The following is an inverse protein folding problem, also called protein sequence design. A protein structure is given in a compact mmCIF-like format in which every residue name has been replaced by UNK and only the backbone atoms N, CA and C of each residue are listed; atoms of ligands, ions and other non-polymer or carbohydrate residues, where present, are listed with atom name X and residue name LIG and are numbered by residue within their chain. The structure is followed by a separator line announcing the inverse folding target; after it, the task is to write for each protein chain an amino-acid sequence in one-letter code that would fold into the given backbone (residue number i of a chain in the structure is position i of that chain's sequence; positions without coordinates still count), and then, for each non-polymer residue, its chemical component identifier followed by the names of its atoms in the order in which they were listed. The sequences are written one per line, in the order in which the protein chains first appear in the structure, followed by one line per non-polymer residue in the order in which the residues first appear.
data_IF_690505263336
#
_entry.id   IF_690505263336
#
_cell.length_a   1.000
_cell.length_b   1.000
_cell.length_c   1.000
_cell.angle_alpha   90.00
_cell.angle_beta   90.00
_cell.angle_gamma   90.00
#
_symmetry.space_group_name_H-M   'P 1'
#
loop_
_entity.id
_entity.type
_entity.pdbx_description
1 polymer ?
#
# COMPACT_ATOMS: atom_id res chain seq x y z
N UNK A 1 -50.21 69.42 2.98
CA UNK A 1 -49.12 68.69 1.44
C UNK A 1 -49.28 67.71 1.46
N UNK A 2 -49.87 67.05 0.64
CA UNK A 2 -49.97 67.76 -0.91
C UNK A 2 -48.98 67.61 -1.70
N UNK A 3 -48.49 67.25 -2.98
CA UNK A 3 -48.25 66.28 -3.25
C UNK A 3 -47.98 65.71 -4.70
N UNK A 4 -47.56 64.44 -5.08
CA UNK A 4 -47.68 63.86 -6.63
C UNK A 4 -46.53 64.08 -7.74
N UNK A 5 -45.69 63.52 -8.34
CA UNK A 5 -45.75 63.26 -9.93
C UNK A 5 -45.13 64.34 -10.83
N UNK A 6 -44.08 63.72 -11.15
CA UNK A 6 -43.27 63.47 -12.66
C UNK A 6 -43.25 64.80 -13.29
N UNK A 7 -42.49 64.32 -14.93
CA UNK A 7 -42.23 65.48 -15.81
C UNK A 7 -41.36 66.04 -16.30
N UNK A 8 -40.01 65.65 -16.83
CA UNK A 8 -39.33 65.47 -18.00
C UNK A 8 -40.30 66.27 -19.27
N UNK A 9 -40.16 67.56 -19.44
CA UNK A 9 -39.41 67.28 -21.09
C UNK A 9 -38.25 68.60 -21.52
N UNK A 10 -37.81 67.79 -22.50
CA UNK A 10 -37.27 69.06 -23.79
C UNK A 10 -36.67 69.72 -23.71
N UNK A 11 -35.81 70.87 -24.39
CA UNK A 11 -35.24 70.09 -25.75
C UNK A 11 -34.09 71.47 -26.44
N UNK A 12 -33.07 71.20 -27.52
CA UNK A 12 -32.35 71.98 -28.00
C UNK A 12 -31.78 73.10 -26.86
N UNK A 13 -30.24 73.55 -28.12
CA UNK A 13 -29.63 73.33 -29.21
C UNK A 13 -27.84 74.21 -29.12
N UNK A 14 -26.94 73.32 -29.68
CA UNK A 14 -25.42 73.77 -30.02
C UNK A 14 -24.42 74.13 -28.95
N UNK A 15 -22.99 73.79 -29.13
CA UNK A 15 -22.53 73.48 -30.87
C UNK A 15 -21.44 72.83 -30.18
N UNK A 16 -21.12 72.45 -31.67
CA UNK A 16 -20.19 71.10 -31.83
C UNK A 16 -18.47 71.93 -31.82
N UNK A 17 -17.48 70.97 -31.58
CA UNK A 17 -16.71 70.62 -32.33
C UNK A 17 -16.04 69.48 -31.69
N UNK A 18 -15.53 68.02 -32.48
CA UNK A 18 -14.37 66.99 -32.41
C UNK A 18 -13.28 66.83 -31.25
N UNK A 19 -13.14 66.14 -31.31
CA UNK A 19 -12.48 64.79 -31.86
C UNK A 19 -12.85 63.31 -31.21
N UNK A 20 -12.49 62.14 -32.48
CA UNK A 20 -12.42 60.90 -31.75
C UNK A 20 -11.57 60.42 -31.59
N UNK A 21 -11.37 58.80 -30.90
CA UNK A 21 -11.98 58.20 -30.75
C UNK A 21 -11.82 56.99 -29.80
N UNK A 22 -12.47 56.41 -29.27
CA UNK A 22 -12.85 54.70 -28.44
C UNK A 22 -13.08 53.64 -29.45
N UNK A 23 -12.95 52.24 -29.44
CA UNK A 23 -12.19 51.67 -28.92
C UNK A 23 -13.08 50.05 -28.95
N UNK A 24 -12.30 48.94 -28.39
CA UNK A 24 -12.82 47.76 -28.15
C UNK A 24 -13.20 47.04 -29.43
N UNK A 25 -12.52 45.75 -29.00
CA UNK A 25 -12.74 43.86 -28.52
C UNK A 25 -13.51 43.02 -29.52
N UNK A 26 -13.67 42.20 -29.70
CA UNK A 26 -14.06 40.69 -30.10
C UNK A 26 -13.82 40.85 -31.80
N UNK A 27 -13.61 39.20 -31.68
CA UNK A 27 -14.00 37.85 -32.59
C UNK A 27 -14.45 37.87 -33.79
N UNK A 28 -13.77 36.56 -34.49
CA UNK A 28 -14.19 35.31 -35.90
C UNK A 28 -14.23 35.95 -36.75
N UNK A 29 -13.83 35.26 -37.81
CA UNK A 29 -13.23 33.36 -38.38
C UNK A 29 -13.15 33.95 -39.78
N UNK A 30 -12.54 32.76 -40.64
CA UNK A 30 -12.73 32.35 -42.19
C UNK A 30 -12.25 33.54 -42.84
N UNK A 31 -11.74 34.13 -44.55
CA UNK A 31 -10.81 32.30 -44.98
C UNK A 31 -10.25 32.64 -46.31
N UNK A 32 -9.22 32.07 -46.52
CA UNK A 32 -8.67 31.46 -47.95
C UNK A 32 -9.20 32.60 -49.20
N UNK A 33 -8.05 32.72 -50.11
CA UNK A 33 -7.17 31.92 -51.04
C UNK A 33 -6.82 32.74 -52.27
N UNK A 34 -5.33 32.66 -52.98
CA UNK A 34 -3.97 32.39 -52.65
C UNK A 34 -2.86 33.04 -53.87
N UNK A 35 -1.42 33.16 -53.80
CA UNK A 35 -0.77 32.37 -54.99
C UNK A 35 0.44 32.84 -54.30
N UNK A 36 1.25 31.10 -53.68
CA UNK A 36 2.06 30.54 -54.27
C UNK A 36 3.05 31.09 -55.14
N UNK A 37 4.21 30.90 -54.06
CA UNK A 37 5.50 30.28 -55.16
C UNK A 37 5.88 28.83 -54.07
N UNK A 38 6.55 28.19 -54.99
CA UNK A 38 6.53 26.65 -54.89
C UNK A 38 8.38 26.42 -54.18
N UNK A 39 8.20 25.66 -53.27
CA UNK A 39 9.54 24.49 -52.71
C UNK A 39 8.75 23.50 -52.33
N UNK A 40 8.94 22.33 -52.80
CA UNK A 40 8.36 21.15 -51.80
C UNK A 40 9.53 20.64 -51.90
N UNK A 41 9.56 19.42 -50.15
CA UNK A 41 9.77 18.54 -49.71
C UNK A 41 9.42 18.33 -48.66
N UNK A 42 8.28 17.20 -48.66
CA UNK A 42 7.91 16.77 -47.29
C UNK A 42 8.89 16.18 -46.55
N UNK A 43 8.51 15.31 -45.35
CA UNK A 43 9.05 14.13 -44.35
C UNK A 43 10.33 14.43 -44.18
N UNK A 44 10.37 14.53 -42.73
CA UNK A 44 11.82 14.17 -42.10
C UNK A 44 11.97 14.18 -40.61
N UNK A 45 11.54 12.95 -39.81
CA UNK A 45 12.44 13.30 -38.31
C UNK A 45 13.96 13.03 -38.48
N UNK A 46 14.38 14.05 -38.16
CA UNK A 46 16.00 14.04 -38.00
C UNK A 46 15.99 14.63 -36.28
N UNK A 47 16.21 13.67 -35.08
CA UNK A 47 17.51 12.73 -35.71
C UNK A 47 18.93 12.39 -36.37
N UNK A 48 19.29 13.84 -36.47
CA UNK A 48 20.73 13.81 -36.67
C UNK A 48 21.19 13.88 -34.87
N UNK A 49 21.29 13.06 -34.52
CA UNK A 49 22.50 11.89 -35.06
C UNK A 49 23.72 12.42 -34.84
N UNK A 50 23.79 12.91 -33.54
CA UNK A 50 25.71 13.36 -33.10
C UNK A 50 25.85 11.51 -33.03
N UNK A 51 26.82 10.93 -33.73
CA UNK A 51 26.65 10.02 -33.42
C UNK A 51 28.00 9.43 -33.18
N UNK A 52 28.43 8.55 -32.28
CA UNK A 52 29.50 8.32 -31.69
C UNK A 52 30.67 9.10 -30.78
N UNK A 53 29.94 9.17 -29.57
CA UNK A 53 30.45 9.63 -28.33
C UNK A 53 29.72 8.78 -27.24
N UNK A 54 29.16 7.56 -27.14
CA UNK A 54 28.44 6.60 -26.04
C UNK A 54 29.04 5.12 -26.21
N UNK A 55 28.47 4.46 -26.90
CA UNK A 55 28.37 3.11 -27.14
C UNK A 55 27.20 2.56 -27.32
N UNK A 56 26.05 3.32 -26.53
CA UNK A 56 24.36 3.26 -26.11
C UNK A 56 23.62 4.29 -27.53
N UNK A 57 22.93 3.23 -28.37
CA UNK A 57 21.86 4.33 -29.48
C UNK A 57 20.45 5.07 -28.93
N UNK A 58 20.44 6.12 -28.90
CA UNK A 58 18.77 6.67 -27.82
C UNK A 58 19.12 6.24 -26.44
N UNK A 59 20.22 7.00 -25.87
CA UNK A 59 20.37 7.34 -24.68
C UNK A 59 20.19 8.72 -23.91
N UNK A 60 19.61 8.93 -22.77
CA UNK A 60 19.23 10.59 -22.66
C UNK A 60 20.79 10.51 -21.80
N UNK A 61 21.33 11.93 -21.53
CA UNK A 61 22.64 12.12 -21.09
C UNK A 61 22.03 12.92 -19.95
N UNK A 62 22.12 12.51 -18.43
CA UNK A 62 22.10 13.37 -17.39
C UNK A 62 23.57 13.39 -16.25
N UNK A 63 23.13 14.54 -15.57
CA UNK A 63 24.33 15.08 -14.69
C UNK A 63 24.69 14.18 -13.89
N UNK A 64 25.65 13.72 -12.75
CA UNK A 64 25.52 13.16 -11.52
C UNK A 64 25.05 13.60 -10.49
N UNK A 65 23.92 13.48 -9.99
CA UNK A 65 22.74 14.15 -8.91
C UNK A 65 21.83 15.11 -9.74
N UNK A 66 21.77 14.61 -10.98
CA UNK A 66 20.80 15.89 -11.52
C UNK A 66 19.54 14.55 -11.83
N UNK A 67 18.70 14.44 -10.22
CA UNK A 67 17.77 13.26 -10.44
C UNK A 67 16.67 13.73 -10.96
N UNK A 68 16.51 14.83 -11.24
CA UNK A 68 14.77 15.43 -11.71
C UNK A 68 14.89 14.46 -13.53
N UNK A 69 16.61 14.86 -14.14
CA UNK A 69 16.67 14.52 -15.36
C UNK A 69 16.75 12.70 -15.55
N UNK A 70 16.91 12.39 -14.47
CA UNK A 70 17.20 10.49 -14.31
C UNK A 70 15.45 10.26 -14.22
N UNK A 71 15.11 10.60 -13.30
CA UNK A 71 13.86 9.98 -12.85
C UNK A 71 12.34 10.31 -14.29
N UNK A 72 12.81 11.34 -15.05
CA UNK A 72 11.98 11.94 -16.56
C UNK A 72 12.29 10.84 -16.92
N UNK A 73 13.46 10.68 -16.98
CA UNK A 73 13.99 9.90 -18.74
C UNK A 73 13.55 7.96 -18.54
N UNK A 74 13.51 7.88 -16.82
CA UNK A 74 13.15 6.29 -16.96
C UNK A 74 12.00 6.38 -16.54
N UNK A 75 10.56 7.28 -16.71
CA UNK A 75 9.33 7.46 -16.71
C UNK A 75 9.15 6.73 -17.81
N UNK A 76 9.80 7.46 -18.98
CA UNK A 76 9.47 7.76 -20.78
C UNK A 76 9.91 6.05 -21.05
N UNK A 77 11.09 5.75 -20.26
CA UNK A 77 11.57 4.29 -20.42
C UNK A 77 13.00 4.56 -21.16
N UNK A 78 13.52 5.83 -21.62
CA UNK A 78 14.38 5.65 -22.17
C UNK A 78 15.83 5.39 -21.04
N UNK A 79 17.14 4.99 -22.23
CA UNK A 79 18.34 4.57 -21.41
C UNK A 79 19.37 5.78 -20.65
N UNK A 80 19.36 5.70 -19.60
CA UNK A 80 19.70 6.87 -19.09
C UNK A 80 21.02 6.26 -18.56
N UNK A 81 22.33 7.56 -19.07
CA UNK A 81 24.13 7.18 -19.53
C UNK A 81 24.55 8.87 -18.64
N UNK A 82 25.17 8.89 -17.55
CA UNK A 82 25.53 9.88 -16.31
C UNK A 82 27.25 10.69 -17.36
N UNK A 83 27.04 12.04 -17.00
CA UNK A 83 27.82 12.70 -17.63
C UNK A 83 28.45 12.93 -16.24
N UNK A 84 30.05 13.92 -16.63
CA UNK A 84 30.61 14.85 -15.77
C UNK A 84 30.01 16.48 -15.82
N UNK A 85 30.92 17.22 -14.97
CA UNK A 85 30.70 18.07 -14.61
C UNK A 85 30.99 19.27 -15.98
N UNK A 86 31.65 18.98 -16.84
CA UNK A 86 31.63 19.37 -18.63
C UNK A 86 31.04 18.83 -19.31
N UNK A 87 29.68 18.01 -19.32
CA UNK A 87 29.09 17.41 -19.91
C UNK A 87 29.58 16.20 -20.85
N UNK A 88 30.89 15.40 -20.37
CA UNK A 88 31.15 14.42 -21.29
C UNK A 88 30.62 13.23 -20.38
N UNK A 89 30.23 11.79 -20.94
CA UNK A 89 29.95 10.64 -20.89
C UNK A 89 30.61 9.74 -19.58
N UNK A 90 30.79 9.55 -18.62
CA UNK A 90 31.52 8.36 -18.01
C UNK A 90 31.65 7.67 -17.89
N UNK A 91 32.38 6.86 -18.18
CA UNK A 91 32.98 5.65 -18.08
C UNK A 91 33.38 5.04 -17.20
N UNK A 92 32.98 3.14 -16.91
CA UNK A 92 33.50 2.23 -16.15
C UNK A 92 34.89 2.02 -16.05
N UNK A 93 35.44 0.89 -15.53
CA UNK A 93 36.91 0.47 -15.38
C UNK A 93 37.14 -0.42 -16.57
N UNK A 94 35.74 -0.74 -17.63
CA UNK A 94 36.07 -1.28 -18.99
C UNK A 94 35.81 -0.26 -19.89
N UNK A 95 35.67 0.41 -19.95
CA UNK A 95 35.25 1.58 -20.84
C UNK A 95 33.90 1.66 -21.43
N UNK A 96 32.71 0.73 -20.70
CA UNK A 96 31.52 1.21 -21.14
C UNK A 96 30.94 2.44 -20.34
N UNK A 97 29.63 3.38 -20.77
CA UNK A 97 29.28 4.22 -20.56
C UNK A 97 28.21 3.93 -18.84
N UNK A 98 29.13 4.83 -18.23
CA UNK A 98 28.03 4.31 -16.65
C UNK A 98 26.83 4.73 -16.71
N UNK A 99 25.75 3.59 -16.38
CA UNK A 99 24.20 3.91 -16.25
C UNK A 99 23.37 4.88 -15.09
N UNK A 100 22.39 4.91 -14.95
CA UNK A 100 22.00 5.39 -13.41
C UNK A 100 21.80 3.91 -12.71
N UNK A 101 21.58 2.74 -13.36
CA UNK A 101 21.73 1.54 -12.94
C UNK A 101 22.54 0.98 -11.84
N UNK A 102 24.13 1.30 -12.54
CA UNK A 102 25.44 1.08 -12.06
C UNK A 102 26.10 2.06 -10.91
N UNK A 103 25.00 2.67 -10.10
CA UNK A 103 25.24 3.39 -8.86
C UNK A 103 25.03 2.26 -8.00
N UNK A 104 24.60 1.52 -8.36
CA UNK A 104 24.33 0.05 -7.14
C UNK A 104 25.75 -0.31 -6.60
N UNK A 105 26.65 -0.94 -7.97
CA UNK A 105 27.65 -1.73 -7.69
C UNK A 105 29.42 -1.21 -7.52
N UNK A 106 29.54 -0.55 -7.31
CA UNK A 106 30.86 -0.20 -6.19
C UNK A 106 31.55 1.00 -5.65
N UNK A 107 31.74 0.26 -4.35
CA UNK A 107 33.38 1.06 -3.77
C UNK A 107 33.22 0.59 -2.37
N UNK A 108 34.80 -0.11 -2.47
CA UNK A 108 35.09 -0.90 -1.11
C UNK A 108 36.35 -0.53 -1.07
N UNK A 109 37.18 0.52 -0.28
CA UNK A 109 38.38 0.96 -0.31
C UNK A 109 38.78 1.86 0.84
N UNK A 110 39.26 1.55 1.82
CA UNK A 110 40.85 2.63 2.53
C UNK A 110 40.12 3.95 3.41
N UNK A 111 40.08 3.75 4.73
CA UNK A 111 40.49 5.11 5.37
C UNK A 111 41.93 5.86 5.47
N UNK A 112 42.44 7.00 5.42
CA UNK A 112 41.71 7.61 6.76
C UNK A 112 42.86 9.12 6.90
N UNK A 113 42.61 10.34 7.37
CA UNK A 113 41.63 11.20 7.91
C UNK A 113 41.80 12.63 7.31
N UNK A 114 40.50 13.42 7.69
CA UNK A 114 40.67 14.55 8.53
C UNK A 114 39.98 15.71 7.51
N UNK A 115 40.00 17.06 8.01
CA UNK A 115 39.13 17.97 7.65
C UNK A 115 37.55 17.88 7.76
N UNK A 116 36.79 18.43 8.74
CA UNK A 116 35.77 19.08 9.07
C UNK A 116 34.62 19.47 8.42
N UNK A 117 33.85 18.91 7.93
CA UNK A 117 32.12 19.57 8.73
C UNK A 117 31.96 20.70 7.61
N UNK A 118 30.95 20.34 6.66
CA UNK A 118 29.70 20.98 6.20
C UNK A 118 28.70 20.59 6.27
N UNK A 119 27.29 20.53 7.00
CA UNK A 119 26.15 20.42 5.87
C UNK A 119 25.68 19.76 5.13
N UNK A 120 25.85 17.88 5.90
CA UNK A 120 25.15 16.59 5.55
C UNK A 120 23.71 16.60 5.87
N UNK A 121 22.96 17.00 4.41
CA UNK A 121 21.54 16.30 4.69
C UNK A 121 21.43 15.38 5.38
N UNK A 122 20.53 14.93 6.23
CA UNK A 122 21.05 13.35 6.59
C UNK A 122 19.87 12.87 5.45
N UNK A 123 20.52 12.00 4.57
CA UNK A 123 19.72 11.25 3.20
C UNK A 123 18.55 9.97 3.25
N UNK A 124 17.80 10.34 2.72
CA UNK A 124 16.57 9.94 3.09
C UNK A 124 16.85 7.88 3.66
N UNK A 125 16.58 7.57 4.71
CA UNK A 125 17.31 6.55 5.72
C UNK A 125 15.86 5.53 5.36
N UNK A 126 16.49 4.71 4.04
CA UNK A 126 15.73 3.59 3.80
C UNK A 126 15.71 2.49 4.99
N UNK A 127 14.61 2.47 6.02
CA UNK A 127 14.47 1.62 6.54
C UNK A 127 12.73 1.62 7.00
N UNK A 128 12.32 1.37 7.52
CA UNK A 128 10.38 1.55 8.08
C UNK A 128 9.37 0.78 7.52
N UNK A 129 9.52 0.04 6.74
CA UNK A 129 8.71 -0.95 6.63
C UNK A 129 9.04 -2.54 7.47
N UNK A 130 7.85 -2.16 8.16
CA UNK A 130 8.26 -3.59 9.66
C UNK A 130 6.95 -3.98 9.82
N UNK A 131 5.78 -4.12 8.98
CA UNK A 131 4.47 -4.71 8.82
C UNK A 131 4.85 -5.98 8.68
N UNK A 132 3.96 -6.87 10.14
CA UNK A 132 4.06 -8.24 9.64
C UNK A 132 2.32 -8.64 9.85
N UNK A 133 1.91 -9.13 8.92
CA UNK A 133 0.36 -9.66 8.96
C UNK A 133 0.03 -10.32 10.32
N UNK A 134 -1.19 -10.45 10.38
CA UNK A 134 -1.92 -11.14 11.34
C UNK A 134 -2.02 -12.69 10.90
N UNK A 135 -2.13 -13.89 11.57
CA UNK A 135 -2.07 -15.22 11.39
C UNK A 135 -3.25 -15.99 11.20
N UNK A 136 -4.05 -15.15 12.17
CA UNK A 136 -5.73 -15.96 12.36
C UNK A 136 -6.53 -14.58 11.61
N UNK A 137 -6.83 -15.08 10.89
CA UNK A 137 -8.24 -14.07 10.20
C UNK A 137 -9.52 -14.03 10.70
N UNK A 138 -9.95 -13.23 10.81
CA UNK A 138 -11.20 -12.50 12.23
C UNK A 138 -12.45 -12.38 10.65
N UNK A 139 -11.68 -11.46 9.51
CA UNK A 139 -12.50 -11.05 8.72
C UNK A 139 -11.64 -10.92 7.70
N UNK A 140 -12.34 -11.51 6.08
CA UNK A 140 -11.67 -11.22 4.88
C UNK A 140 -12.36 -11.15 4.13
N UNK A 141 -12.56 -10.02 3.28
CA UNK A 141 -13.48 -9.62 2.25
C UNK A 141 -12.31 -9.20 0.83
N UNK A 142 -13.01 -9.59 -0.70
CA UNK A 142 -12.51 -9.22 -1.51
C UNK A 142 -13.82 -8.81 -2.12
N UNK A 143 -14.74 -9.13 -2.03
CA UNK A 143 -16.38 -8.57 -2.40
C UNK A 143 -16.36 -9.31 -3.75
N UNK A 144 -15.92 -10.28 -4.10
CA UNK A 144 -15.80 -10.60 -5.25
C UNK A 144 -16.90 -11.98 -5.67
N UNK A 145 -17.57 -12.10 -4.50
CA UNK A 145 -19.02 -13.08 -4.81
C UNK A 145 -20.17 -12.25 -4.50
N UNK A 146 -19.79 -10.73 -3.82
CA UNK A 146 -21.51 -9.56 -3.88
C UNK A 146 -21.89 -9.39 -5.25
N UNK A 147 -22.79 -9.16 -5.90
CA UNK A 147 -23.17 -8.56 -6.75
C UNK A 147 -23.10 -7.12 -7.22
N UNK A 148 -23.03 -6.64 -8.56
CA UNK A 148 -22.49 -5.25 -8.60
C UNK A 148 -24.06 -4.91 -8.40
N UNK A 149 -23.77 -3.68 -8.03
CA UNK A 149 -25.34 -3.25 -7.49
C UNK A 149 -25.91 -3.48 -6.22
N UNK A 150 -25.58 -4.89 -5.73
CA UNK A 150 -25.97 -4.68 -4.16
C UNK A 150 -25.39 -3.65 -3.41
N UNK A 151 -25.55 -3.77 -2.23
CA UNK A 151 -24.55 -3.78 -0.89
C UNK A 151 -24.06 -4.66 -0.50
N UNK A 152 -22.73 -4.93 0.26
CA UNK A 152 -22.33 -6.22 0.29
C UNK A 152 -22.25 -6.68 1.74
N UNK A 153 -23.20 -8.19 1.71
CA UNK A 153 -23.92 -8.58 2.76
C UNK A 153 -23.18 -9.47 3.95
N UNK A 154 -21.53 -9.08 3.92
CA UNK A 154 -21.16 -8.88 4.90
C UNK A 154 -20.76 -7.94 6.27
N UNK A 155 -21.15 -6.96 5.44
CA UNK A 155 -20.94 -5.33 5.69
C UNK A 155 -22.40 -5.12 6.78
N UNK A 156 -22.45 -4.51 8.16
CA UNK A 156 -23.71 -3.73 8.14
C UNK A 156 -23.73 -2.73 7.93
N UNK A 157 -24.93 -2.24 6.82
CA UNK A 157 -25.48 -0.84 6.67
C UNK A 157 -25.50 0.24 7.38
N UNK A 158 -25.79 1.06 7.80
CA UNK A 158 -26.05 2.06 8.74
C UNK A 158 -26.60 3.10 8.22
N UNK A 159 -25.88 3.97 7.36
CA UNK A 159 -26.62 5.37 6.35
C UNK A 159 -25.08 5.61 4.98
N UNK A 160 -25.88 6.25 4.15
CA UNK A 160 -25.07 6.74 3.22
C UNK A 160 -25.31 5.88 2.06
N UNK A 161 -24.55 5.90 0.86
CA UNK A 161 -24.88 5.49 -0.39
C UNK A 161 -23.63 4.77 -0.55
N UNK A 162 -23.61 3.32 -0.63
CA UNK A 162 -22.66 2.46 -0.86
C UNK A 162 -23.16 1.25 -1.18
N UNK A 163 -22.73 0.80 -3.02
CA UNK A 163 -22.87 -0.10 -3.77
C UNK A 163 -21.32 -1.09 -4.29
N UNK A 164 -21.84 -2.26 -4.87
CA UNK A 164 -20.45 -3.10 -5.31
C UNK A 164 -20.56 -2.78 -6.47
N UNK A 165 -19.19 -2.46 -6.91
CA UNK A 165 -18.95 -1.60 -8.37
C UNK A 165 -17.71 -2.80 -8.82
N UNK A 166 -17.68 -3.32 -10.01
CA UNK A 166 -16.32 -3.88 -10.89
C UNK A 166 -15.62 -2.89 -11.60
N UNK A 167 -14.42 -2.84 -10.76
CA UNK A 167 -13.69 -1.58 -11.76
C UNK A 167 -11.67 -2.68 -11.80
N UNK A 168 -11.11 -1.97 -12.94
CA UNK A 168 -10.03 -3.26 -13.16
C UNK A 168 -9.94 -4.32 -12.66
N UNK A 169 -11.18 -5.16 -13.07
CA UNK A 169 -11.32 -6.37 -12.71
C UNK A 169 -11.07 -6.64 -11.38
N UNK A 170 -11.64 -5.95 -10.69
CA UNK A 170 -11.95 -6.29 -8.86
C UNK A 170 -13.21 -5.55 -8.58
N UNK A 171 -13.32 -6.26 -7.43
CA UNK A 171 -14.81 -5.56 -7.13
C UNK A 171 -14.19 -4.72 -5.86
N UNK A 172 -15.11 -3.51 -5.88
CA UNK A 172 -15.16 -2.71 -4.19
C UNK A 172 -16.76 -2.42 -4.50
N UNK A 173 -16.51 -1.63 -2.53
CA UNK A 173 -17.77 -0.83 -1.90
C UNK A 173 -17.33 0.26 -2.59
N UNK A 174 -17.95 1.11 -3.86
CA UNK A 174 -17.86 2.53 -4.20
C UNK A 174 -18.76 3.20 -2.87
N UNK A 175 -18.43 4.38 -2.15
CA UNK A 175 -19.10 4.91 -1.38
C UNK A 175 -19.04 6.53 -2.28
N UNK A 176 -20.75 6.78 -2.67
CA UNK A 176 -20.86 8.01 -3.51
C UNK A 176 -21.56 8.75 -2.80
N UNK A 177 -21.47 9.07 -1.21
CA UNK A 177 -21.90 10.37 -0.81
C UNK A 177 -20.95 10.36 0.74
N UNK A 178 -20.70 11.54 1.01
CA UNK A 178 -20.44 12.06 2.58
C UNK A 178 -21.48 11.78 3.40
N UNK A 179 -21.00 11.41 4.57
CA UNK A 179 -21.65 10.73 6.00
C UNK A 179 -21.87 9.44 5.78
N UNK A 180 -21.43 8.33 4.58
CA UNK A 180 -21.97 7.04 4.81
C UNK A 180 -20.70 6.28 5.92
N UNK A 181 -21.78 5.58 6.23
CA UNK A 181 -21.32 4.66 7.67
C UNK A 181 -21.91 3.01 7.33
N UNK A 182 -20.67 2.35 7.33
CA UNK A 182 -21.19 0.73 7.59
C UNK A 182 -20.20 0.27 8.80
N UNK A 183 -20.33 -0.74 9.13
CA UNK A 183 -19.71 -1.45 10.70
C UNK A 183 -19.34 -3.01 9.87
N UNK A 184 -17.64 -3.58 10.35
CA UNK A 184 -17.58 -4.37 10.45
C UNK A 184 -17.55 -5.38 11.86
N UNK A 185 -18.47 -6.89 11.53
CA UNK A 185 -18.89 -7.21 12.58
C UNK A 185 -17.52 -8.54 12.83
N UNK A 186 -16.63 -9.00 13.98
CA UNK A 186 -16.09 -10.00 14.04
C UNK A 186 -16.66 -11.04 14.88
N UNK A 187 -15.88 -12.69 14.91
CA UNK A 187 -16.82 -13.10 15.70
C UNK A 187 -16.03 -13.54 17.62
N UNK A 188 -15.24 -12.17 17.47
CA UNK A 188 -14.52 -11.99 19.17
C UNK A 188 -13.93 -10.96 19.07
N UNK A 189 -13.56 -10.43 20.24
CA UNK A 189 -13.07 -8.93 20.39
C UNK A 189 -11.75 -9.18 20.00
N UNK A 190 -11.06 -8.09 19.12
CA UNK A 190 -9.97 -7.32 18.35
C UNK A 190 -9.02 -8.12 20.05
N UNK A 191 -7.75 -8.65 19.26
CA UNK A 191 -7.06 -9.54 20.35
C UNK A 191 -5.94 -8.26 20.81
N UNK A 192 -5.10 -8.76 22.01
CA UNK A 192 -4.11 -7.69 22.48
C UNK A 192 -2.76 -7.54 21.52
N UNK A 193 -2.83 -8.26 20.14
CA UNK A 193 -1.82 -8.16 19.02
C UNK A 193 -2.77 -8.62 17.95
N UNK A 194 -3.30 -7.28 16.70
CA UNK A 194 -3.55 -7.77 15.87
C UNK A 194 -3.46 -6.54 14.81
N UNK A 195 -3.68 -7.24 13.36
CA UNK A 195 -3.88 -6.13 12.12
C UNK A 195 -5.04 -5.94 11.01
N UNK A 196 -4.87 -4.51 10.37
CA UNK A 196 -6.17 -4.28 10.24
C UNK A 196 -5.29 -3.99 8.14
N UNK A 197 -6.00 -4.27 7.00
CA UNK A 197 -5.51 -3.61 5.92
C UNK A 197 -7.15 -4.04 5.26
N UNK A 198 -6.78 -2.27 4.02
CA UNK A 198 -7.74 -2.75 2.92
C UNK A 198 -7.22 -2.01 2.05
N UNK A 199 -7.66 -1.74 0.68
CA UNK A 199 -7.21 -1.09 -0.63
C UNK A 199 -8.11 0.09 -0.24
N UNK A 200 -7.92 1.27 -0.21
CA UNK A 200 -8.44 2.52 -0.77
C UNK A 200 -8.19 3.30 -1.50
N UNK A 201 -9.14 4.27 -2.50
CA UNK A 201 -8.96 5.28 -3.38
C UNK A 201 -10.03 6.32 -3.25
N UNK A 202 -9.33 7.50 -3.00
CA UNK A 202 -9.95 8.64 -3.15
C UNK A 202 -9.69 9.30 -4.43
N UNK A 203 -10.42 10.48 -5.29
CA UNK A 203 -9.98 11.66 -5.79
C UNK A 203 -9.44 12.80 -5.09
N UNK A 204 -9.20 13.14 -3.96
CA UNK A 204 -9.27 13.98 -2.96
C UNK A 204 -8.39 13.32 -1.58
N UNK A 205 -7.30 13.33 -1.37
CA UNK A 205 -7.03 12.69 0.39
C UNK A 205 -7.63 14.00 1.08
N UNK A 206 -8.35 15.11 0.82
CA UNK A 206 -8.72 15.51 1.67
C UNK A 206 -10.54 15.33 2.18
N UNK A 207 -10.60 13.68 2.08
CA UNK A 207 -11.10 13.16 2.21
C UNK A 207 -11.46 12.10 3.68
N UNK A 208 -12.21 12.10 4.28
CA UNK A 208 -11.94 11.58 5.97
C UNK A 208 -13.26 10.41 6.19
N UNK A 209 -11.90 9.41 6.24
CA UNK A 209 -12.52 8.39 6.43
C UNK A 209 -11.90 7.95 8.66
N UNK A 210 -13.02 7.70 9.32
CA UNK A 210 -12.44 7.45 10.90
C UNK A 210 -12.77 5.69 10.86
N UNK A 211 -12.09 4.66 11.37
CA UNK A 211 -12.45 3.38 11.94
C UNK A 211 -11.75 3.69 13.64
N UNK A 212 -13.50 3.02 14.02
CA UNK A 212 -13.52 3.04 15.20
C UNK A 212 -14.07 2.01 16.24
N UNK A 213 -13.55 1.56 17.21
CA UNK A 213 -14.09 0.86 17.96
C UNK A 213 -15.51 0.89 18.48
N UNK A 214 -16.41 0.15 18.41
CA UNK A 214 -17.70 0.35 19.22
C UNK A 214 -17.89 -0.86 20.58
N UNK A 215 -19.04 -0.90 21.18
CA UNK A 215 -19.50 -1.77 22.32
C UNK A 215 -20.61 -2.86 21.49
N UNK A 216 -21.16 -3.95 22.37
CA UNK A 216 -22.46 -4.45 21.49
C UNK A 216 -23.58 -3.90 21.82
N UNK A 217 -23.82 -2.75 21.92
CA UNK A 217 -24.92 -1.89 22.04
C UNK A 217 -24.75 -1.00 20.81
N UNK A 218 -23.41 -0.70 20.12
CA UNK A 218 -23.17 0.15 19.11
C UNK A 218 -22.57 1.68 19.24
N UNK A 219 -22.68 1.71 20.74
CA UNK A 219 -22.06 3.34 21.61
C UNK A 219 -20.44 2.85 20.63
N UNK A 220 -19.70 3.93 21.18
CA UNK A 220 -18.64 4.28 20.55
C UNK A 220 -17.61 4.24 21.87
N UNK A 221 -16.97 3.23 21.96
CA UNK A 221 -15.37 2.85 23.40
C UNK A 221 -14.41 2.84 22.82
N UNK A 222 -13.61 3.46 23.64
CA UNK A 222 -12.07 3.80 23.60
C UNK A 222 -12.48 5.57 23.58
N UNK A 223 -11.09 5.91 23.67
CA UNK A 223 -10.60 7.49 22.89
C UNK A 223 -10.18 7.53 21.80
N UNK A 224 -9.68 6.56 21.35
CA UNK A 224 -8.51 6.68 20.23
C UNK A 224 -9.54 5.66 19.12
N UNK A 225 -9.23 6.23 17.71
CA UNK A 225 -9.71 5.95 16.86
C UNK A 225 -8.36 5.75 15.55
N UNK A 226 -8.58 4.98 14.00
CA UNK A 226 -7.60 5.23 13.21
C UNK A 226 -8.52 6.20 12.07
N UNK A 227 -7.97 6.91 11.45
CA UNK A 227 -7.86 8.07 10.70
C UNK A 227 -6.71 7.99 9.07
N UNK A 228 -7.95 8.08 8.13
CA UNK A 228 -7.31 8.18 6.85
C UNK A 228 -7.78 9.16 5.86
N UNK A 229 -6.85 10.16 5.46
CA UNK A 229 -7.26 10.86 4.40
C UNK A 229 -7.34 12.36 5.53
N UNK A 230 -7.81 13.59 5.21
CA UNK A 230 -8.24 14.57 5.34
C UNK A 230 -6.71 15.47 4.97
N UNK A 231 -5.77 14.91 4.75
CA UNK A 231 -4.23 15.43 4.12
C UNK A 231 -3.28 14.29 5.17
N UNK A 232 -4.23 13.12 5.91
CA UNK A 232 -3.42 12.69 7.46
C UNK A 232 -3.76 11.22 7.06
N UNK A 233 -2.90 10.13 7.91
CA UNK A 233 -3.14 9.09 8.08
C UNK A 233 -2.28 8.30 9.63
N UNK A 234 -3.05 7.74 10.29
CA UNK A 234 -2.50 7.51 11.66
C UNK A 234 -3.76 7.20 12.65
N UNK A 235 -3.46 8.27 14.11
CA UNK A 235 -4.45 7.40 14.82
C UNK A 235 -4.77 9.10 15.48
N UNK A 236 -6.00 9.19 15.69
CA UNK A 236 -6.88 10.10 16.36
C UNK A 236 -7.10 10.02 18.05
N UNK A 237 -7.40 10.73 18.69
CA UNK A 237 -8.59 10.93 19.91
C UNK A 237 -8.90 11.90 20.08
N UNK A 238 -10.39 11.84 20.97
CA UNK A 238 -12.05 12.70 20.68
C UNK A 238 -11.71 13.16 22.20
N UNK A 239 -10.60 13.24 23.01
CA UNK A 239 -10.49 14.42 23.91
C UNK A 239 -9.16 14.90 23.54
N UNK A 240 -9.14 16.52 24.21
CA UNK A 240 -7.78 17.24 24.75
C UNK A 240 -7.02 16.24 25.53
N UNK A 241 -6.34 16.32 24.88
CA UNK A 241 -4.24 15.58 26.10
C UNK A 241 -4.48 14.65 25.39
N UNK A 242 -5.08 13.07 24.39
CA UNK A 242 -4.94 12.50 24.13
C UNK A 242 -3.74 12.36 22.73
N UNK A 243 -3.52 11.19 22.39
CA UNK A 243 -2.06 11.02 21.46
C UNK A 243 -2.55 11.00 20.07
N UNK A 244 -2.34 12.57 19.35
CA UNK A 244 -2.47 12.45 18.14
C UNK A 244 -1.34 12.07 17.18
N UNK A 245 -0.86 10.94 16.09
CA UNK A 245 -0.11 11.10 15.22
C UNK A 245 -0.72 10.90 14.38
N UNK A 246 -0.33 11.45 13.30
CA UNK A 246 -1.21 12.11 11.90
C UNK A 246 -0.48 12.48 10.38
N UNK A 247 0.67 11.77 10.20
CA UNK A 247 1.96 12.49 9.28
C UNK A 247 0.66 12.98 8.03
N UNK A 248 1.81 13.71 7.54
CA UNK A 248 0.76 14.36 6.27
C UNK A 248 1.43 13.90 5.34
N UNK A 249 -0.06 13.32 4.39
CA UNK A 249 0.15 12.86 3.17
C UNK A 249 -0.41 13.25 1.77
N UNK A 250 0.66 13.70 0.81
CA UNK A 250 -0.15 13.87 -0.17
C UNK A 250 -0.08 13.43 -1.35
N UNK A 251 -0.04 11.82 -1.25
CA UNK A 251 0.15 10.62 -1.62
C UNK A 251 -0.78 9.87 -1.65
N UNK A 252 -1.50 9.57 -2.21
CA UNK A 252 -3.35 8.80 -1.75
C UNK A 252 -4.02 9.32 -2.75
N UNK A 253 -4.09 10.54 -3.29
CA UNK A 253 -5.60 10.70 -4.38
C UNK A 253 -4.98 10.44 -5.63
N UNK A 254 -6.38 9.92 -6.61
CA UNK A 254 -6.29 9.40 -7.79
C UNK A 254 -4.99 8.32 -7.99
N UNK A 255 -5.42 7.18 -7.02
CA UNK A 255 -4.70 6.09 -7.12
C UNK A 255 -5.12 4.99 -6.07
N UNK A 256 -4.95 3.83 -6.08
CA UNK A 256 -5.44 2.53 -5.17
C UNK A 256 -4.08 2.71 -4.20
N UNK A 257 -4.59 2.69 -2.77
CA UNK A 257 -3.20 2.45 -2.18
C UNK A 257 -3.87 1.44 -0.88
N UNK A 258 -3.06 0.48 -0.47
CA UNK A 258 -3.16 -0.43 0.52
C UNK A 258 -3.10 0.49 1.69
N UNK A 259 -4.00 0.48 2.73
CA UNK A 259 -3.57 0.99 4.10
C UNK A 259 -3.46 -0.13 5.25
N UNK A 260 -2.58 -0.57 5.94
CA UNK A 260 -2.23 -1.38 6.84
C UNK A 260 -1.94 -0.77 8.32
N UNK A 261 -2.55 -1.67 8.86
CA UNK A 261 -2.72 -0.97 10.52
C UNK A 261 -1.85 -1.94 11.16
N UNK A 262 -1.28 -1.76 12.00
CA UNK A 262 -0.50 -3.01 13.23
C UNK A 262 -1.11 -2.15 14.58
N UNK A 263 -1.18 -3.16 15.73
CA UNK A 263 -1.55 -3.07 16.92
C UNK A 263 -0.96 -3.76 17.99
N UNK A 264 -0.28 -3.37 18.48
CA UNK A 264 0.60 -4.35 19.90
C UNK A 264 0.18 -3.97 21.34
N UNK A 265 -1.11 -4.09 22.57
CA UNK A 265 -1.67 -3.86 23.02
C UNK A 265 -1.89 -1.81 23.07
N UNK A 266 -0.92 -1.34 23.44
CA UNK A 266 -0.83 0.13 23.83
C UNK A 266 -0.63 0.95 22.41
N UNK A 267 0.53 -0.11 21.65
CA UNK A 267 0.85 0.64 20.46
C UNK A 267 0.68 0.31 19.44
N UNK A 268 0.58 1.07 18.07
CA UNK A 268 -0.18 1.18 16.95
C UNK A 268 0.70 1.66 15.73
N UNK A 269 1.06 1.31 14.59
CA UNK A 269 1.70 1.38 13.75
C UNK A 269 0.53 1.63 12.16
N UNK A 270 0.59 2.94 11.77
CA UNK A 270 -0.25 2.99 10.14
C UNK A 270 0.78 2.91 8.85
N UNK A 271 0.31 2.52 7.93
CA UNK A 271 1.49 2.37 6.41
C UNK A 271 0.33 2.72 5.57
N UNK A 272 1.08 3.01 4.65
CA UNK A 272 0.32 3.23 3.20
C UNK A 272 1.62 2.80 2.39
N UNK A 273 1.16 1.55 1.49
CA UNK A 273 1.57 0.87 0.37
C UNK A 273 2.84 0.20 1.89
N UNK A 274 3.76 0.27 1.10
CA UNK A 274 5.45 0.12 1.74
C UNK A 274 5.95 1.51 2.58
N UNK A 275 5.19 2.33 3.40
CA UNK A 275 6.00 3.37 3.63
C UNK A 275 5.21 3.77 5.49
N UNK A 276 5.76 3.86 6.05
CA UNK A 276 5.59 4.03 7.32
C UNK A 276 4.63 4.89 7.73
N UNK A 277 3.23 5.27 8.20
CA UNK A 277 3.00 6.73 8.20
C UNK A 277 2.52 7.36 9.80
N UNK A 278 2.50 6.35 10.69
CA UNK A 278 3.18 6.33 11.94
C UNK A 278 3.32 5.25 13.15
N UNK A 279 3.88 5.71 13.91
CA UNK A 279 4.32 4.91 14.56
C UNK A 279 3.61 5.19 16.25
N UNK A 280 2.79 4.99 16.89
CA UNK A 280 1.94 5.81 18.18
C UNK A 280 2.38 4.66 19.46
N UNK A 281 3.35 5.28 20.64
CA UNK A 281 3.09 4.86 21.25
C UNK A 281 1.81 5.26 22.11
N UNK A 282 1.08 4.60 23.41
CA UNK A 282 -0.07 4.62 24.03
C UNK A 282 -1.17 5.03 22.72
N UNK A 283 -1.03 4.34 21.90
CA UNK A 283 -2.76 4.32 20.78
C UNK A 283 -3.66 4.20 21.52
N UNK A 284 -3.51 2.84 22.41
CA UNK A 284 -4.56 1.89 23.38
C UNK A 284 -5.86 2.09 22.82
N UNK A 285 -6.10 1.59 21.52
CA UNK A 285 -7.44 1.37 20.69
C UNK A 285 -8.29 0.24 21.58
N UNK A 286 -9.02 0.70 21.57
CA UNK A 286 -10.25 -0.43 22.44
C UNK A 286 -10.04 -2.24 21.52
N UNK A 287 -11.02 -2.49 22.84
CA UNK A 287 -11.34 -3.99 21.98
C UNK A 287 -12.34 -4.23 21.82
N UNK A 288 -13.08 -5.06 20.73
CA UNK A 288 -14.17 -4.92 20.30
C UNK A 288 -14.73 -5.95 19.69
N UNK A 289 -15.47 -6.91 18.97
CA UNK A 289 -15.72 -7.26 18.27
C UNK A 289 -16.55 -6.33 17.29
N UNK A 290 -17.02 -4.95 17.10
CA UNK A 290 -17.46 -4.25 16.27
C UNK A 290 -16.82 -3.03 15.94
N UNK A 291 -16.30 -2.74 14.33
CA UNK A 291 -15.68 -1.82 13.86
C UNK A 291 -16.78 -0.67 13.43
N UNK A 292 -16.82 0.29 13.31
CA UNK A 292 -17.11 1.34 12.16
C UNK A 292 -16.36 1.88 11.75
N UNK A 293 -16.57 2.11 10.29
CA UNK A 293 -16.12 2.69 9.31
C UNK A 293 -17.35 4.03 8.93
N UNK A 294 -16.71 5.40 9.37
CA UNK A 294 -17.24 6.30 8.83
C UNK A 294 -17.00 7.77 8.10
N UNK A 295 -17.25 7.41 6.46
CA UNK A 295 -16.81 8.49 5.20
C UNK A 295 -17.75 9.64 5.86
N UNK A 296 -17.10 10.50 6.56
CA UNK A 296 -17.54 11.77 7.20
C UNK A 296 -16.90 13.02 6.09
N UNK A 297 -16.11 12.97 5.01
CA UNK A 297 -16.31 14.02 4.34
C UNK A 297 -15.51 12.94 2.90
N UNK A 298 -16.18 13.17 1.99
CA UNK A 298 -16.04 12.95 0.22
C UNK A 298 -16.12 13.97 -1.05
N UNK A 299 -15.06 13.96 -1.78
CA UNK A 299 -15.28 14.93 -2.75
C UNK A 299 -16.08 14.51 -4.01
N UNK A 300 -16.40 13.49 -4.27
CA UNK A 300 -17.22 13.31 -5.16
C UNK A 300 -17.39 11.38 -4.64
N UNK A 301 -16.33 10.38 -5.21
CA UNK A 301 -16.48 9.32 -4.84
C UNK A 301 -15.20 8.17 -4.15
N UNK A 302 -15.63 7.38 -3.33
CA UNK A 302 -14.07 6.82 -2.83
C UNK A 302 -14.47 5.12 -2.74
N UNK A 303 -13.35 4.27 -2.86
CA UNK A 303 -13.80 3.18 -3.20
C UNK A 303 -13.04 2.16 -2.30
N UNK A 304 -13.12 1.16 -1.72
CA UNK A 304 -12.59 0.76 -0.13
C UNK A 304 -12.89 -0.90 -0.15
N UNK A 305 -11.83 -2.02 -1.03
CA UNK A 305 -11.74 -3.08 -0.90
C UNK A 305 -10.39 -3.87 -0.23
N UNK A 306 -10.60 -5.24 -0.77
CA UNK A 306 -9.90 -6.30 0.09
C UNK A 306 -9.35 -5.73 1.74
N UNK A 307 -10.76 -5.50 2.00
CA UNK A 307 -10.59 -5.77 3.55
C UNK A 307 -10.57 -6.62 4.49
N UNK A 308 -9.10 -7.32 5.43
CA UNK A 308 -8.83 -8.10 6.36
C UNK A 308 -8.09 -7.62 7.66
N UNK A 309 -9.17 -8.26 8.53
CA UNK A 309 -8.54 -8.14 9.75
C UNK A 309 -7.94 -9.40 10.21
N UNK A 310 -7.28 -9.34 11.03
CA UNK A 310 -6.95 -10.64 11.83
C UNK A 310 -5.69 -10.81 12.97
N UNK A 311 -6.19 -11.14 14.00
CA UNK A 311 -5.29 -11.26 15.06
C UNK A 311 -4.18 -11.80 14.37
N UNK A 312 -3.09 -12.00 15.60
CA UNK A 312 -1.50 -12.29 14.83
C UNK A 312 -0.93 -11.74 16.35
N UNK A 313 0.55 -12.32 16.54
CA UNK A 313 1.16 -11.88 17.39
C UNK A 313 0.65 -12.03 18.46
N UNK A 314 0.05 -12.83 18.68
CA UNK A 314 0.92 -13.97 19.97
C UNK A 314 1.55 -13.84 20.14
N UNK A 315 2.18 -13.99 20.87
CA UNK A 315 3.64 -14.70 21.56
C UNK A 315 3.18 -16.20 21.08
N UNK A 316 4.08 -17.26 20.14
CA UNK A 316 3.95 -18.19 19.40
C UNK A 316 3.94 -19.30 20.89
N UNK A 317 4.69 -18.98 22.04
CA UNK A 317 4.45 -20.01 22.54
C UNK A 317 2.77 -19.97 23.41
N UNK A 318 2.78 -19.07 23.45
CA UNK A 318 1.00 -18.71 24.44
C UNK A 318 0.30 -19.09 23.56
N UNK A 319 0.05 -18.91 22.50
CA UNK A 319 -0.33 -19.59 21.26
C UNK A 319 -0.53 -21.36 21.58
N UNK A 320 0.45 -21.98 21.66
CA UNK A 320 0.78 -23.20 22.08
C UNK A 320 0.43 -23.82 22.82
N UNK A 321 0.68 -23.16 24.02
CA UNK A 321 0.09 -23.53 25.13
C UNK A 321 -1.24 -23.36 25.77
N UNK A 322 -1.90 -22.33 24.91
CA UNK A 322 -3.46 -22.09 25.07
C UNK A 322 -4.39 -23.20 23.91
N UNK A 323 -4.26 -23.51 22.69
CA UNK A 323 -4.67 -24.33 21.93
C UNK A 323 -3.76 -25.73 21.57
N UNK A 324 -2.58 -25.64 21.67
CA UNK A 324 -1.84 -26.66 21.19
C UNK A 324 -1.04 -26.62 20.11
N UNK A 325 -1.59 -25.56 19.17
CA UNK A 325 -1.25 -25.34 17.60
C UNK A 325 -1.16 -24.48 17.42
N UNK A 326 -0.71 -23.65 16.18
CA UNK A 326 -0.79 -22.30 15.80
C UNK A 326 -0.23 -22.50 14.32
N UNK A 327 -1.04 -21.76 13.78
CA UNK A 327 -0.42 -22.03 12.09
C UNK A 327 0.61 -21.10 11.79
N UNK A 328 1.46 -21.31 10.95
CA UNK A 328 2.48 -20.01 10.86
C UNK A 328 2.30 -19.72 9.00
N UNK A 329 1.57 -18.77 8.54
CA UNK A 329 1.08 -18.16 7.60
C UNK A 329 2.17 -18.28 6.34
N UNK A 330 3.10 -17.42 7.11
CA UNK A 330 4.31 -16.76 6.37
C UNK A 330 5.56 -17.79 5.83
N UNK A 331 5.06 -18.68 6.28
CA UNK A 331 6.47 -20.06 5.33
C UNK A 331 5.61 -20.33 4.12
N UNK A 332 6.62 -19.88 3.53
CA UNK A 332 6.14 -20.02 2.01
C UNK A 332 7.02 -20.57 0.74
N UNK A 333 6.29 -21.15 -0.04
CA UNK A 333 7.15 -22.21 -0.90
C UNK A 333 6.30 -21.87 -2.36
N UNK A 334 6.80 -22.13 -3.80
CA UNK A 334 5.94 -22.10 -4.85
C UNK A 334 5.45 -22.96 -5.02
N UNK A 335 4.57 -23.12 -6.27
CA UNK A 335 3.20 -24.21 -6.53
C UNK A 335 4.65 -25.29 -6.53
N UNK A 336 3.78 -25.96 -6.24
CA UNK A 336 4.58 -27.56 -6.55
C UNK A 336 5.43 -27.91 -5.45
N UNK A 337 6.12 -27.48 -5.12
CA UNK A 337 7.15 -27.30 -4.46
C UNK A 337 7.65 -27.45 -3.09
N UNK A 338 8.70 -27.71 -2.12
CA UNK A 338 8.91 -27.83 -1.18
C UNK A 338 10.19 -26.92 -0.54
N UNK A 339 10.79 -26.06 -1.66
CA UNK A 339 11.66 -25.17 -2.07
C UNK A 339 11.20 -23.85 -0.87
N UNK A 340 12.05 -23.52 0.63
CA UNK A 340 11.41 -22.88 1.33
C UNK A 340 11.81 -20.93 0.51
N UNK A 341 10.96 -20.54 0.70
CA UNK A 341 11.08 -18.96 0.13
C UNK A 341 11.98 -17.98 1.30
N UNK A 342 12.70 -17.18 0.64
CA UNK A 342 13.94 -16.14 1.72
C UNK A 342 12.79 -15.30 2.54
N UNK A 343 12.15 -14.41 2.13
CA UNK A 343 10.06 -14.05 3.23
C UNK A 343 10.49 -15.02 4.36
N UNK A 344 10.19 -16.41 4.25
CA UNK A 344 10.01 -17.31 5.07
C UNK A 344 10.90 -16.97 6.32
N UNK A 345 12.18 -16.86 6.82
CA UNK A 345 13.16 -16.22 7.35
C UNK A 345 13.14 -15.72 8.73
N UNK A 346 12.32 -14.78 8.39
CA UNK A 346 11.75 -14.04 9.43
C UNK A 346 10.69 -14.69 10.67
N UNK A 347 9.98 -16.21 9.98
CA UNK A 347 9.25 -16.37 10.68
C UNK A 347 9.98 -17.63 11.01
N UNK A 348 10.58 -18.06 10.47
CA UNK A 348 11.57 -18.96 10.98
C UNK A 348 12.79 -18.90 12.25
N UNK A 349 13.22 -17.69 11.97
CA UNK A 349 13.50 -17.27 12.92
C UNK A 349 12.82 -16.82 14.51
N UNK A 350 11.96 -16.43 14.29
CA UNK A 350 10.79 -16.22 15.17
C UNK A 350 10.56 -17.69 16.00
N UNK A 351 10.75 -18.53 15.15
CA UNK A 351 10.26 -20.38 15.37
C UNK A 351 11.34 -20.88 16.27
N UNK A 352 12.14 -20.07 15.92
CA UNK A 352 13.73 -20.52 16.12
C UNK A 352 13.87 -20.27 17.89
N UNK A 353 13.71 -19.09 17.98
CA UNK A 353 13.59 -18.10 19.22
C UNK A 353 12.55 -18.41 20.12
N UNK A 354 11.62 -18.77 19.74
CA UNK A 354 10.79 -19.54 20.97
C UNK A 354 11.20 -20.88 21.34
N UNK A 355 12.16 -21.37 20.53
CA UNK A 355 12.23 -23.16 20.63
C UNK A 355 13.72 -22.61 21.42
N UNK A 356 14.30 -22.11 21.93
CA UNK A 356 15.56 -21.60 22.26
C UNK A 356 15.06 -21.08 23.85
N UNK A 357 14.54 -19.75 23.63
CA UNK A 357 13.66 -18.90 25.34
C UNK A 357 12.90 -20.73 25.65
N UNK A 358 12.17 -21.18 25.22
CA UNK A 358 11.56 -22.79 25.63
C UNK A 358 12.16 -24.36 25.54
N UNK A 359 13.26 -24.49 26.10
CA UNK A 359 14.31 -25.74 25.63
C UNK A 359 13.08 -27.10 26.54
N UNK A 360 12.22 -26.94 26.79
CA UNK A 360 11.23 -27.91 27.29
C UNK A 360 10.06 -28.32 26.44
N UNK A 361 9.89 -27.33 24.89
CA UNK A 361 9.12 -27.24 24.28
C UNK A 361 9.28 -28.21 22.50
N UNK A 362 8.73 -29.54 22.95
CA UNK A 362 9.10 -30.42 21.32
C UNK A 362 7.76 -29.63 20.66
N UNK A 363 7.50 -29.96 19.48
CA UNK A 363 7.15 -29.63 17.94
C UNK A 363 7.10 -30.55 17.25
N UNK A 364 5.21 -30.99 16.84
CA UNK A 364 5.09 -31.26 15.31
C UNK A 364 4.85 -30.21 14.66
N UNK A 365 5.84 -30.12 13.38
CA UNK A 365 5.31 -29.41 12.08
C UNK A 365 4.33 -30.15 10.98
N UNK A 366 3.30 -29.97 11.06
CA UNK A 366 2.30 -29.79 9.99
C UNK A 366 2.23 -29.30 8.61
N UNK A 367 2.48 -30.02 7.77
CA UNK A 367 2.37 -29.26 6.16
C UNK A 367 0.63 -29.81 5.82
N UNK A 368 0.46 -28.56 5.17
CA UNK A 368 -1.19 -28.95 4.84
C UNK A 368 -0.68 -28.17 3.08
N UNK A 369 -1.85 -28.74 2.13
CA UNK A 369 -2.55 -28.17 0.98
C UNK A 369 -3.35 -27.94 0.76
N UNK A 370 -4.20 -27.31 -0.43
CA UNK A 370 -5.24 -26.94 -0.80
C UNK A 370 -5.23 -28.40 -1.51
N UNK A 371 -6.58 -28.79 -1.65
CA UNK A 371 -7.41 -30.06 -2.71
C UNK A 371 -7.26 -29.76 -4.02
N UNK A 372 -6.26 -28.99 -4.57
CA UNK A 372 -6.27 -29.24 -6.17
C UNK A 372 -5.05 -30.12 -6.39
N UNK A 373 -5.22 -30.96 -7.64
CA UNK A 373 -4.40 -31.92 -7.79
C UNK A 373 -4.37 -33.25 -7.36
N UNK A 374 -3.69 -33.99 -7.19
CA UNK A 374 -3.76 -35.24 -7.10
C UNK A 374 -3.82 -35.42 -5.59
N UNK A 375 -4.07 -36.51 -4.74
CA UNK A 375 -4.07 -36.65 -3.27
C UNK A 375 -2.73 -37.14 -2.53
N UNK A 376 -2.31 -38.56 -3.10
CA UNK A 376 -0.88 -39.01 -2.71
C UNK A 376 -0.30 -38.09 -3.15
N UNK A 377 -0.47 -37.11 -3.95
CA UNK A 377 1.01 -35.88 -4.64
C UNK A 377 0.73 -34.74 -3.83
N UNK A 378 -0.26 -34.22 -3.20
CA UNK A 378 -0.67 -33.06 -2.26
C UNK A 378 0.09 -33.45 -0.93
N UNK A 379 -0.57 -35.36 -0.52
CA UNK A 379 0.23 -35.85 0.93
C UNK A 379 1.67 -35.83 1.02
N UNK A 380 2.49 -36.24 -0.14
CA UNK A 380 3.97 -36.24 -0.50
C UNK A 380 4.46 -34.65 -0.38
N UNK A 381 3.76 -34.02 -1.11
CA UNK A 381 4.60 -32.77 -1.09
C UNK A 381 4.36 -31.46 0.26
N UNK A 382 3.38 -31.53 0.83
CA UNK A 382 2.96 -31.51 2.26
C UNK A 382 3.88 -31.95 3.35
N UNK A 383 4.28 -33.54 3.79
CA UNK A 383 5.40 -33.97 4.18
C UNK A 383 6.67 -33.25 3.96
N UNK A 384 7.03 -33.51 2.47
CA UNK A 384 8.49 -32.42 2.00
C UNK A 384 8.27 -31.10 2.33
N UNK A 385 7.27 -30.35 2.41
CA UNK A 385 7.48 -28.99 3.15
C UNK A 385 7.54 -28.89 4.91
N UNK A 386 6.84 -29.62 5.48
CA UNK A 386 7.44 -30.08 6.41
C UNK A 386 8.79 -30.13 7.33
N UNK A 387 9.21 -31.27 5.85
CA UNK A 387 10.57 -31.65 6.30
C UNK A 387 11.68 -30.03 5.79
N UNK A 388 11.29 -29.90 4.95
CA UNK A 388 12.11 -28.74 4.50
C UNK A 388 12.12 -27.47 5.98
N UNK A 389 10.78 -27.31 6.61
CA UNK A 389 10.62 -26.15 7.84
C UNK A 389 11.73 -26.69 8.84
N UNK A 390 11.48 -28.21 8.85
CA UNK A 390 12.34 -28.55 9.95
C UNK A 390 14.26 -28.45 9.62
N UNK A 391 14.32 -28.70 8.30
CA UNK A 391 16.06 -28.67 8.47
C UNK A 391 16.27 -27.60 8.31
N UNK A 392 15.63 -26.02 7.89
CA UNK A 392 16.17 -25.03 8.34
C UNK A 392 16.20 -24.62 9.60
N UNK A 393 15.43 -25.42 10.39
CA UNK A 393 15.53 -25.16 11.95
C UNK A 393 16.73 -25.49 12.62
N UNK A 394 16.96 -26.55 11.86
CA UNK A 394 17.93 -27.45 12.88
C UNK A 394 19.47 -26.87 12.03
N UNK A 395 19.76 -26.49 10.82
CA UNK A 395 20.84 -26.31 9.68
C UNK A 395 21.50 -25.00 9.90
N UNK A 396 20.47 -24.01 9.88
CA UNK A 396 20.58 -22.47 9.57
C UNK A 396 19.96 -21.81 11.12
N UNK A 397 19.31 -22.51 11.93
CA UNK A 397 19.10 -21.99 12.92
C UNK A 397 19.38 -22.60 14.60
N UNK A 398 20.10 -23.99 14.21
CA UNK A 398 20.87 -24.71 15.45
C UNK A 398 19.81 -25.50 16.30
N UNK A 399 18.64 -25.70 16.16
CA UNK A 399 17.87 -26.32 16.67
C UNK A 399 17.63 -28.01 16.96
N UNK A 400 17.62 -28.59 18.38
CA UNK A 400 18.25 -29.72 18.45
C UNK A 400 17.51 -30.69 17.28
N UNK A 401 17.50 -31.19 16.02
CA UNK A 401 16.55 -31.72 15.49
C UNK A 401 15.63 -32.70 15.84
N UNK A 402 16.06 -33.77 17.21
CA UNK A 402 15.12 -34.66 18.54
C UNK A 402 14.00 -34.10 18.83
N UNK A 403 13.78 -32.30 18.92
CA UNK A 403 12.72 -31.82 19.54
C UNK A 403 11.55 -31.33 18.56
N UNK A 404 11.78 -31.63 17.02
CA UNK A 404 11.00 -31.15 15.71
C UNK A 404 10.63 -32.81 15.15
N UNK A 405 9.59 -33.08 14.97
CA UNK A 405 8.64 -34.04 14.16
C UNK A 405 8.22 -33.12 12.94
N UNK A 406 8.28 -34.25 12.18
CA UNK A 406 7.24 -33.83 10.97
C UNK A 406 5.32 -34.59 10.66
N UNK A 407 5.03 -34.22 9.76
CA UNK A 407 4.00 -34.52 9.49
C UNK A 407 3.28 -34.05 8.28
N UNK A 408 3.12 -35.11 7.12
CA UNK A 408 2.60 -34.11 5.73
C UNK A 408 1.32 -34.60 6.15
N UNK A 409 -0.27 -33.60 5.72
CA UNK A 409 -1.55 -34.18 6.52
C UNK A 409 -2.02 -33.75 4.90
N UNK A 410 -1.35 -33.30 3.90
CA UNK A 410 -2.12 -32.79 2.23
C UNK A 410 -3.35 -31.98 2.43
N UNK A 411 -4.55 -32.42 2.31
CA UNK A 411 -6.14 -31.71 2.07
C UNK A 411 -6.82 -32.28 3.00
N UNK A 412 -6.24 -32.93 3.88
CA UNK A 412 -7.06 -33.81 4.69
C UNK A 412 -7.65 -32.95 6.04
N UNK A 413 -7.15 -31.83 6.66
CA UNK A 413 -7.24 -31.24 7.73
C UNK A 413 -7.84 -29.59 6.82
N UNK A 414 -8.17 -29.34 6.04
CA UNK A 414 -8.86 -27.98 5.51
C UNK A 414 -8.98 -26.82 6.30
N UNK A 415 -8.68 -25.83 6.88
CA UNK A 415 -9.22 -24.52 8.08
C UNK A 415 -10.16 -23.93 7.08
N UNK A 416 -10.69 -23.72 6.08
CA UNK A 416 -11.03 -23.13 5.04
C UNK A 416 -11.47 -23.62 3.97
N UNK A 417 -12.70 -23.38 2.79
CA UNK A 417 -13.29 -23.44 1.70
C UNK A 417 -11.98 -23.81 0.96
N UNK A 418 -12.51 -24.58 -0.47
CA UNK A 418 -10.82 -24.67 -1.42
C UNK A 418 -11.67 -24.37 -2.91
N UNK A 419 -13.32 -23.64 -2.82
CA UNK A 419 -13.53 -23.13 -3.86
C UNK A 419 -12.87 -21.74 -4.54
N UNK A 420 -12.91 -20.64 -3.51
CA UNK A 420 -12.17 -19.74 -3.60
C UNK A 420 -10.72 -19.81 -3.64
N UNK A 421 -9.67 -18.70 -4.22
CA UNK A 421 -8.45 -19.37 -4.01
C UNK A 421 -7.85 -18.70 -2.20
N UNK A 422 -8.20 -17.74 -2.29
CA UNK A 422 -8.14 -17.29 -0.72
C UNK A 422 -8.06 -18.46 0.46
N UNK A 423 -9.28 -19.25 0.37
CA UNK A 423 -9.40 -20.68 1.10
C UNK A 423 -8.77 -21.32 0.49
N UNK A 424 -7.85 -21.69 -0.79
CA UNK A 424 -6.86 -22.25 -0.86
C UNK A 424 -5.45 -21.79 -0.31
N UNK A 425 -5.63 -20.76 -0.66
CA UNK A 425 -4.36 -20.32 0.50
C UNK A 425 -4.41 -20.23 1.50
N UNK A 426 -5.48 -19.90 2.70
CA UNK A 426 -5.23 -20.56 3.90
C UNK A 426 -4.88 -22.13 4.09
N UNK A 427 -5.50 -22.92 2.96
CA UNK A 427 -5.16 -24.34 3.28
C UNK A 427 -3.40 -24.78 3.00
N UNK A 428 -3.06 -24.04 1.76
CA UNK A 428 -1.35 -24.05 1.60
C UNK A 428 -0.84 -23.69 2.87
N UNK A 429 -0.66 -24.32 4.19
CA UNK A 429 0.21 -23.48 5.64
C UNK A 429 0.49 -24.79 6.17
N UNK A 430 1.69 -24.49 7.03
CA UNK A 430 2.38 -24.83 7.78
C UNK A 430 1.88 -24.34 9.04
N UNK A 431 1.67 -25.85 10.24
CA UNK A 431 1.14 -25.53 11.54
C UNK A 431 2.29 -26.07 12.54
N UNK A 432 2.05 -25.41 13.72
CA UNK A 432 3.00 -25.72 14.50
C UNK A 432 1.78 -26.49 15.85
N UNK A 433 2.40 -27.43 15.92
CA UNK A 433 1.67 -28.57 17.36
C UNK A 433 2.82 -28.78 18.51
N UNK A 434 1.90 -28.50 19.68
CA UNK A 434 2.76 -29.00 20.56
C UNK A 434 2.66 -30.66 21.26
N UNK A 435 3.61 -30.94 21.64
CA UNK A 435 3.94 -32.61 21.65
C UNK A 435 4.47 -33.25 23.50
#
# INVERSE_FOLDING_TARGET
MISVRRTVPTLLLATVVLLAGCATVEESVEDEVDERVQDNVDEGVEKTADKVEGGIENAVKCAVGDDECIEDAQEEGETVVLTDEDGNVKRDENGDPVTASDRSAGQSGQQDPSSQNTGEAVGEASANYDFKPGERTLFAEDFSDDNVGDFPRSLEFRKGSMEIVEWKGKRFVRVSSAESVFRVSLPEELPKRFTMSFDFYTEEWTDNMYITPLDASGEVIGKNYFHVGGGELGVGTREDGGVKSLEQSRKGSNQIVTIRIMVDGSYAKTYMDKKRFANIPNANIARTSTLRFDISRLSDQAYIGNIRIAGGGRDLYSALQEEGRVAVQDIRFDTGEATLKPESDETLKEVATLLREHPELDLLIEGHTDNTGDFDANKTLSEERAQAVKATLVEDHGIEAGRLKTVGLGSTQPTAPNDTEEGRAENRRVELVKQ
#
